data_IF_791157990259
#
_entry.id   IF_791157990259
#
_cell.length_a   1.000
_cell.length_b   1.000
_cell.length_c   1.000
_cell.angle_alpha   90.00
_cell.angle_beta   90.00
_cell.angle_gamma   90.00
#
_symmetry.space_group_name_H-M   'P 1'
#
loop_
_entity.id
_entity.type
_entity.pdbx_description
1 polymer ?
#
# COMPACT_ATOMS: atom_id res chain seq x y z
N UNK A 1 -28.90 -52.25 47.10
CA UNK A 1 -27.96 -51.61 46.89
C UNK A 1 -27.89 -51.28 45.21
N UNK A 2 -29.00 -51.16 44.27
CA UNK A 2 -29.15 -50.28 43.42
C UNK A 2 -29.01 -48.73 43.16
N UNK A 3 -29.33 -48.29 44.30
CA UNK A 3 -29.87 -46.82 44.71
C UNK A 3 -28.62 -45.90 44.48
N UNK A 4 -27.31 -46.68 44.90
CA UNK A 4 -25.70 -46.13 45.46
C UNK A 4 -24.90 -46.34 44.06
N UNK A 5 -25.22 -47.14 42.97
CA UNK A 5 -24.62 -47.36 42.04
C UNK A 5 -24.91 -45.99 41.09
N UNK A 6 -26.07 -45.94 40.84
CA UNK A 6 -26.75 -44.30 39.99
C UNK A 6 -25.94 -43.01 40.72
N UNK A 7 -26.39 -43.15 42.24
CA UNK A 7 -25.54 -41.61 42.59
C UNK A 7 -24.23 -41.63 42.65
N UNK A 8 -23.36 -42.26 42.06
CA UNK A 8 -21.51 -42.38 41.81
C UNK A 8 -21.26 -42.69 40.47
N UNK A 9 -22.55 -42.77 39.48
CA UNK A 9 -22.21 -43.21 38.13
C UNK A 9 -23.13 -41.16 37.99
N UNK A 10 -24.31 -41.05 37.94
CA UNK A 10 -24.15 -39.22 37.75
C UNK A 10 -23.09 -38.66 38.07
N UNK A 11 -22.64 -38.58 39.59
CA UNK A 11 -21.90 -37.52 39.89
C UNK A 11 -20.77 -37.81 38.78
N UNK A 12 -20.00 -38.64 38.52
CA UNK A 12 -19.01 -38.88 37.52
C UNK A 12 -18.66 -38.42 36.14
N UNK A 13 -20.17 -38.55 35.87
CA UNK A 13 -20.82 -38.33 33.90
C UNK A 13 -20.69 -36.78 34.16
N UNK A 14 -21.51 -36.18 35.54
CA UNK A 14 -21.63 -34.54 35.52
C UNK A 14 -20.10 -34.31 36.24
N UNK A 15 -19.20 -34.62 36.75
CA UNK A 15 -18.26 -34.33 36.85
C UNK A 15 -17.12 -34.26 35.39
N UNK A 16 -17.14 -35.49 34.53
CA UNK A 16 -16.39 -35.62 33.60
C UNK A 16 -16.91 -34.22 32.38
N UNK A 17 -18.65 -34.11 32.52
CA UNK A 17 -19.23 -33.19 31.81
C UNK A 17 -19.11 -31.72 31.86
N UNK A 18 -18.87 -31.64 33.27
CA UNK A 18 -18.31 -30.17 34.00
C UNK A 18 -16.56 -30.09 33.29
N UNK A 19 -15.90 -30.52 33.67
CA UNK A 19 -14.85 -30.32 32.98
C UNK A 19 -14.17 -30.58 31.77
N UNK A 20 -14.97 -31.10 30.73
CA UNK A 20 -15.54 -30.70 29.18
C UNK A 20 -15.73 -29.68 28.54
N UNK A 21 -16.58 -28.99 29.58
CA UNK A 21 -17.05 -27.96 29.31
C UNK A 21 -16.25 -26.33 29.42
N UNK A 22 -15.60 -26.66 30.70
CA UNK A 22 -14.41 -25.83 31.31
C UNK A 22 -13.26 -25.87 29.75
N UNK A 23 -12.76 -26.80 29.11
CA UNK A 23 -11.93 -27.19 28.46
C UNK A 23 -12.21 -26.55 27.45
N UNK A 24 -13.43 -26.63 26.73
CA UNK A 24 -14.26 -26.04 25.24
C UNK A 24 -14.01 -24.27 25.89
N UNK A 25 -14.39 -23.72 26.83
CA UNK A 25 -14.44 -22.71 27.13
C UNK A 25 -13.05 -21.59 27.47
N UNK A 26 -12.33 -22.72 27.60
CA UNK A 26 -10.99 -22.10 27.97
C UNK A 26 -9.99 -22.27 26.72
N UNK A 27 -10.50 -22.48 25.14
CA UNK A 27 -10.18 -22.78 24.20
C UNK A 27 -10.71 -22.38 23.57
N UNK A 28 -11.83 -21.61 23.75
CA UNK A 28 -12.68 -20.47 22.30
C UNK A 28 -12.08 -19.09 23.01
N UNK A 29 -11.78 -18.54 24.45
CA UNK A 29 -11.12 -17.50 24.90
C UNK A 29 -9.93 -17.46 24.48
N UNK A 30 -9.30 -18.37 24.22
CA UNK A 30 -7.39 -18.64 23.82
C UNK A 30 -7.82 -18.02 22.10
N UNK A 31 -8.20 -19.10 21.61
CA UNK A 31 -8.80 -18.40 20.38
C UNK A 31 -9.15 -17.19 19.78
N UNK A 32 -10.50 -16.89 20.83
CA UNK A 32 -10.98 -15.22 20.40
C UNK A 32 -9.80 -14.15 21.41
N UNK A 33 -8.60 -14.25 22.03
CA UNK A 33 -7.62 -13.63 21.96
C UNK A 33 -6.45 -13.86 20.87
N UNK A 34 -6.64 -14.98 20.46
CA UNK A 34 -5.77 -15.22 19.21
C UNK A 34 -5.95 -14.52 18.19
N UNK A 35 -7.48 -14.48 17.80
CA UNK A 35 -8.31 -13.80 16.29
C UNK A 35 -8.20 -12.50 16.90
N UNK A 36 -8.47 -12.08 17.95
CA UNK A 36 -8.16 -10.20 17.96
C UNK A 36 -6.56 -9.77 18.25
N UNK A 37 -6.09 -10.83 18.86
CA UNK A 37 -4.34 -9.91 17.96
C UNK A 37 -4.34 -10.27 16.87
N UNK A 38 -4.46 -11.20 15.64
CA UNK A 38 -4.50 -10.84 14.17
C UNK A 38 -5.19 -10.44 13.65
N UNK A 39 -6.07 -9.99 14.54
CA UNK A 39 -7.06 -8.67 13.72
C UNK A 39 -6.29 -7.16 13.84
N UNK A 40 -5.80 -6.96 15.30
CA UNK A 40 -5.09 -5.83 15.57
C UNK A 40 -4.16 -5.48 14.38
N UNK A 41 -3.03 -6.77 14.45
CA UNK A 41 -2.10 -6.54 13.68
C UNK A 41 -2.45 -6.60 12.39
N UNK A 42 -3.33 -7.12 11.55
CA UNK A 42 -3.73 -7.38 10.18
C UNK A 42 -4.11 -5.52 10.01
N UNK A 43 -5.08 -4.99 11.19
CA UNK A 43 -5.26 -3.46 10.73
C UNK A 43 -3.98 -2.30 11.03
N UNK A 44 -3.21 -2.32 12.01
CA UNK A 44 -2.10 -1.62 11.61
C UNK A 44 -0.73 -2.02 10.66
N UNK A 45 -1.03 -3.15 9.84
CA UNK A 45 -0.34 -3.41 8.97
C UNK A 45 -0.91 -2.40 7.68
N UNK A 46 -1.97 -2.93 7.47
CA UNK A 46 -3.15 -2.00 6.62
C UNK A 46 -3.30 -0.32 6.62
N UNK A 47 -2.91 0.04 8.22
CA UNK A 47 -2.81 1.22 8.43
C UNK A 47 -1.63 1.49 7.64
N UNK A 48 -0.58 0.95 8.28
CA UNK A 48 0.78 1.43 7.79
C UNK A 48 0.96 1.80 6.26
N UNK A 49 0.28 0.97 5.27
CA UNK A 49 0.60 0.84 3.92
C UNK A 49 -0.36 1.80 3.53
N UNK A 50 -1.42 1.98 4.19
CA UNK A 50 -1.84 3.09 3.71
C UNK A 50 -1.49 4.25 3.54
N UNK A 51 -1.19 5.07 5.04
CA UNK A 51 -0.35 5.73 5.09
C UNK A 51 0.07 6.28 4.36
N UNK A 52 1.64 6.02 3.84
CA UNK A 52 2.50 5.83 2.63
C UNK A 52 2.24 6.67 1.13
N UNK A 53 0.70 6.47 0.65
CA UNK A 53 0.36 6.98 -0.17
C UNK A 53 -0.42 8.20 -0.36
N UNK A 54 -1.00 8.41 0.85
CA UNK A 54 -1.80 9.96 1.40
C UNK A 54 -0.80 10.66 1.31
N UNK A 55 0.41 10.67 1.86
CA UNK A 55 1.43 11.99 2.35
C UNK A 55 1.70 12.24 1.28
N UNK A 56 2.08 11.65 -0.29
CA UNK A 56 2.35 12.51 -1.34
C UNK A 56 1.48 12.74 -2.20
N UNK A 57 0.14 12.60 -1.98
CA UNK A 57 -1.03 12.91 -2.14
C UNK A 57 -1.11 14.54 -1.90
N UNK A 58 -1.57 13.87 -0.22
CA UNK A 58 -1.42 15.56 0.47
C UNK A 58 -0.38 16.77 0.47
N UNK A 59 1.07 16.56 0.76
CA UNK A 59 2.04 17.40 0.00
C UNK A 59 1.71 17.95 -1.14
N UNK A 60 2.25 17.47 -2.43
CA UNK A 60 2.12 16.81 -4.00
C UNK A 60 1.19 17.34 -4.27
N UNK A 61 -0.02 17.00 -4.08
CA UNK A 61 -1.74 17.53 -4.51
C UNK A 61 -1.60 16.44 -5.97
N UNK A 62 -2.86 16.62 -6.59
CA UNK A 62 -3.19 15.63 -7.47
C UNK A 62 -3.99 14.48 -6.88
N UNK A 63 -3.94 13.84 -8.08
CA UNK A 63 -5.00 12.56 -7.82
C UNK A 63 -3.83 10.97 -8.13
N UNK A 64 -2.57 10.78 -7.62
CA UNK A 64 -1.30 9.86 -7.55
C UNK A 64 -2.17 8.27 -7.99
N UNK A 65 -3.23 7.82 -7.37
CA UNK A 65 -3.99 6.78 -7.99
C UNK A 65 -4.69 6.87 -9.78
N UNK A 66 -5.53 7.84 -9.62
CA UNK A 66 -5.44 8.59 -11.04
C UNK A 66 -4.82 8.57 -11.82
N UNK A 67 -3.48 9.40 -11.52
CA UNK A 67 -2.41 9.47 -12.68
C UNK A 67 -1.62 8.36 -12.47
N UNK A 68 -1.38 6.91 -11.44
CA UNK A 68 -0.68 5.81 -12.18
C UNK A 68 -1.71 5.29 -12.54
N UNK A 69 -3.02 4.72 -12.54
CA UNK A 69 -4.01 4.54 -13.16
C UNK A 69 -3.96 4.98 -15.08
N UNK A 70 -3.65 6.66 -15.50
CA UNK A 70 -3.63 6.63 -16.78
C UNK A 70 -2.09 6.88 -17.37
N UNK A 71 -1.27 7.02 -16.21
CA UNK A 71 0.03 7.29 -17.15
C UNK A 71 0.92 6.25 -16.97
N UNK A 72 0.92 5.10 -16.14
CA UNK A 72 1.85 4.41 -16.14
C UNK A 72 2.55 3.30 -17.46
N UNK A 73 1.24 3.30 -18.12
CA UNK A 73 1.92 3.08 -19.97
C UNK A 73 2.69 3.39 -20.40
N UNK A 74 2.71 5.06 -20.10
CA UNK A 74 3.40 5.85 -20.96
C UNK A 74 4.92 6.11 -20.28
N UNK A 75 4.71 6.07 -18.72
CA UNK A 75 6.44 5.94 -18.21
C UNK A 75 6.88 4.81 -17.74
N UNK A 76 6.47 3.62 -17.96
CA UNK A 76 6.88 2.24 -17.97
C UNK A 76 8.36 2.03 -18.27
N UNK A 77 9.28 1.28 -17.27
CA UNK A 77 10.61 1.06 -18.62
C UNK A 77 10.43 0.17 -19.56
N UNK A 78 11.34 0.42 -20.96
CA UNK A 78 11.08 -0.19 -21.99
C UNK A 78 10.36 0.12 -22.75
N UNK A 79 9.54 -0.08 -24.00
CA UNK A 79 8.70 0.30 -24.86
C UNK A 79 9.25 1.38 -25.46
N UNK A 80 8.57 1.90 -26.95
CA UNK A 80 8.63 2.99 -27.69
C UNK A 80 8.04 4.50 -26.43
N UNK A 81 8.66 5.99 -26.55
CA UNK A 81 8.05 6.87 -26.69
C UNK A 81 6.93 7.34 -27.08
N UNK A 82 5.55 7.44 -26.97
CA UNK A 82 4.58 7.27 -27.13
C UNK A 82 4.22 8.80 -26.42
N UNK A 83 3.14 10.12 -27.10
CA UNK A 83 2.30 10.95 -26.60
C UNK A 83 1.54 10.45 -25.72
N UNK A 84 1.43 11.08 -24.23
CA UNK A 84 0.71 10.76 -23.18
C UNK A 84 -0.78 10.88 -24.17
N UNK A 85 -1.97 10.21 -23.62
CA UNK A 85 -3.36 10.38 -23.87
C UNK A 85 -3.74 11.80 -22.44
N UNK A 86 -4.96 12.36 -23.47
CA UNK A 86 -5.21 13.50 -22.88
C UNK A 86 -5.92 12.65 -21.39
N UNK A 87 -5.92 11.52 -21.36
CA UNK A 87 -6.66 11.57 -19.96
C UNK A 87 -5.30 11.20 -18.85
N UNK A 88 -4.03 11.19 -19.28
CA UNK A 88 -3.11 10.82 -18.61
C UNK A 88 -2.87 12.84 -18.04
N UNK A 89 -2.78 12.88 -18.83
CA UNK A 89 -2.50 15.09 -18.98
C UNK A 89 -3.39 15.53 -18.11
N UNK A 90 -4.75 15.00 -18.58
CA UNK A 90 -5.98 15.45 -17.38
C UNK A 90 -5.80 15.23 -15.67
N UNK A 91 -5.03 13.90 -15.76
CA UNK A 91 -4.60 12.93 -14.10
C UNK A 91 -3.83 14.10 -13.53
N UNK A 92 -2.55 14.28 -14.15
CA UNK A 92 -1.54 15.55 -13.86
C UNK A 92 -2.13 16.88 -13.59
N UNK A 93 -3.26 16.87 -14.00
CA UNK A 93 -3.61 18.48 -13.66
C UNK A 93 -3.49 19.15 -11.97
N UNK A 94 -2.55 19.57 -11.31
CA UNK A 94 -2.57 20.15 -10.08
C UNK A 94 -1.56 19.16 -9.39
N UNK A 95 -0.92 18.27 -9.73
CA UNK A 95 -0.21 17.90 -9.63
C UNK A 95 1.54 18.10 -9.69
N UNK A 96 2.21 18.82 -8.10
CA UNK A 96 3.41 19.23 -8.29
C UNK A 96 4.65 18.03 -8.61
N UNK A 97 5.24 17.77 -10.04
CA UNK A 97 6.01 16.86 -10.24
C UNK A 97 7.54 16.38 -9.34
N UNK A 98 8.05 17.84 -9.13
CA UNK A 98 9.55 18.39 -8.14
C UNK A 98 8.81 17.73 -6.93
N UNK A 99 8.18 17.61 -6.31
CA UNK A 99 7.63 17.31 -4.73
C UNK A 99 7.31 15.70 -5.11
N UNK A 100 6.38 15.29 -5.79
CA UNK A 100 6.66 13.90 -6.06
C UNK A 100 8.02 12.97 -6.24
N UNK A 101 8.98 13.38 -6.97
CA UNK A 101 10.22 13.11 -6.82
C UNK A 101 10.67 13.04 -5.60
N UNK A 102 10.71 13.30 -4.35
CA UNK A 102 10.86 12.87 -3.10
C UNK A 102 10.52 11.58 -2.41
N UNK A 103 9.60 11.06 -2.91
CA UNK A 103 8.73 9.89 -2.84
C UNK A 103 8.98 8.53 -4.07
N UNK A 104 10.13 9.53 -5.19
CA UNK A 104 10.57 8.17 -5.83
C UNK A 104 11.68 7.28 -4.99
N UNK A 105 11.31 6.18 -4.78
CA UNK A 105 12.59 4.74 -4.23
C UNK A 105 13.18 4.51 -5.29
N UNK A 106 14.03 3.60 -4.53
CA UNK A 106 14.80 2.99 -5.75
C UNK A 106 13.90 1.77 -6.30
N UNK A 107 13.06 1.34 -5.91
CA UNK A 107 11.90 0.36 -6.01
C UNK A 107 11.07 0.99 -7.76
N UNK A 108 10.31 2.14 -6.86
CA UNK A 108 10.06 2.50 -8.27
C UNK A 108 10.90 3.26 -9.32
N UNK A 109 12.16 3.56 -9.17
CA UNK A 109 13.03 3.81 -10.17
C UNK A 109 13.37 2.76 -11.18
N UNK A 110 13.18 1.17 -10.22
CA UNK A 110 13.16 -0.29 -11.12
C UNK A 110 12.08 -0.50 -11.81
N UNK A 111 10.79 0.17 -11.63
CA UNK A 111 9.31 -0.16 -12.60
C UNK A 111 9.51 0.96 -13.62
N UNK A 112 9.49 2.16 -13.35
CA UNK A 112 9.85 3.61 -14.15
C UNK A 112 10.40 4.22 -14.77
N UNK A 113 10.51 4.87 -16.01
CA UNK A 113 11.36 5.39 -16.65
C UNK A 113 11.27 6.67 -16.47
N UNK A 114 12.27 8.00 -15.52
CA UNK A 114 12.43 8.62 -15.00
C UNK A 114 12.43 10.13 -16.25
N UNK A 115 13.47 9.37 -17.25
CA UNK A 115 12.91 10.50 -18.41
C UNK A 115 11.73 10.44 -19.05
N UNK A 116 11.06 8.94 -19.68
CA UNK A 116 9.36 9.62 -19.80
C UNK A 116 8.99 9.79 -18.99
N UNK A 117 8.79 9.64 -18.21
CA UNK A 117 7.74 10.63 -16.60
C UNK A 117 8.14 11.86 -17.05
N UNK A 118 9.35 12.47 -17.13
CA UNK A 118 9.48 14.04 -17.50
C UNK A 118 9.11 14.24 -18.59
N UNK A 119 9.58 13.23 -19.63
CA UNK A 119 8.76 13.65 -21.09
C UNK A 119 7.18 14.07 -20.89
N UNK A 120 6.63 13.12 -19.85
CA UNK A 120 5.39 13.04 -20.34
C UNK A 120 4.47 14.31 -19.72
N UNK A 121 5.50 14.85 -18.14
CA UNK A 121 5.05 15.82 -17.70
C UNK A 121 5.46 16.97 -18.34
N UNK A 122 6.58 17.21 -19.31
CA UNK A 122 6.52 18.21 -20.47
C UNK A 122 5.67 18.27 -21.22
N UNK A 123 5.01 17.27 -21.76
CA UNK A 123 4.12 17.31 -23.28
C UNK A 123 2.62 17.64 -22.67
N UNK A 124 2.46 17.21 -21.11
CA UNK A 124 0.84 17.46 -20.55
C UNK A 124 1.21 18.73 -20.14
N UNK A 125 2.20 19.98 -20.14
CA UNK A 125 2.46 20.76 -19.45
C UNK A 125 1.79 21.04 -18.08
N UNK A 126 3.08 19.78 -17.09
CA UNK A 126 2.18 20.01 -15.57
C UNK A 126 3.59 21.37 -14.93
N UNK A 127 2.78 21.25 -13.64
CA UNK A 127 3.68 22.20 -12.94
C UNK A 127 4.68 21.80 -12.04
N UNK A 128 5.61 22.42 -11.94
CA UNK A 128 7.33 22.03 -11.11
C UNK A 128 7.81 20.88 -11.67
N UNK A 129 8.19 20.77 -12.74
CA UNK A 129 9.01 19.50 -13.76
C UNK A 129 10.05 19.70 -13.02
N UNK A 130 10.91 18.99 -12.24
CA UNK A 130 12.31 18.51 -12.09
C UNK A 130 13.27 18.90 -12.86
N UNK A 131 14.37 19.46 -13.09
CA UNK A 131 15.52 19.34 -13.97
C UNK A 131 16.39 19.20 -13.51
N UNK A 132 16.93 19.01 -12.21
CA UNK A 132 18.17 18.28 -11.97
C UNK A 132 18.13 16.51 -11.21
N UNK A 133 17.07 16.23 -10.37
CA UNK A 133 16.71 15.20 -9.99
C UNK A 133 15.75 14.68 -9.34
N UNK A 134 15.46 13.41 -9.52
CA UNK A 134 14.18 12.60 -9.30
C UNK A 134 14.57 11.65 -8.35
N UNK A 135 14.39 11.58 -6.89
CA UNK A 135 14.77 9.98 -6.33
C UNK A 135 16.36 10.52 -6.48
N UNK A 136 16.92 8.82 -6.50
CA UNK A 136 18.29 9.16 -6.74
C UNK A 136 18.84 9.12 -7.93
N UNK A 137 17.49 9.07 -9.35
CA UNK A 137 17.71 9.85 -10.24
C UNK A 137 18.60 11.19 -10.54
N UNK A 138 19.39 11.05 -11.61
CA UNK A 138 19.91 12.42 -11.64
C UNK A 138 19.63 12.90 -13.27
N UNK A 139 18.74 13.89 -13.49
CA UNK A 139 18.13 13.92 -14.97
C UNK A 139 19.43 14.64 -15.81
N UNK A 140 19.61 14.08 -17.13
CA UNK A 140 20.63 13.76 -17.55
C UNK A 140 20.12 15.68 -18.50
N UNK A 141 20.97 16.57 -17.89
CA UNK A 141 20.63 18.29 -18.99
C UNK A 141 21.33 18.34 -20.44
N UNK A 142 20.61 18.47 -21.49
CA UNK A 142 21.48 18.69 -22.02
C UNK A 142 22.50 19.72 -21.66
N UNK A 143 23.92 19.42 -22.56
CA UNK A 143 24.73 20.16 -22.10
C UNK A 143 24.37 22.01 -22.19
N UNK A 144 24.61 22.49 -21.34
CA UNK A 144 24.01 24.31 -21.70
C UNK A 144 25.14 24.62 -22.73
N UNK A 145 24.84 24.94 -24.02
CA UNK A 145 25.32 25.88 -24.81
C UNK A 145 26.19 26.92 -24.16
N UNK A 146 27.54 26.80 -24.06
CA UNK A 146 28.57 27.63 -23.43
C UNK A 146 28.06 29.16 -24.79
N UNK A 147 28.45 29.83 -24.04
CA UNK A 147 28.02 31.54 -24.72
C UNK A 147 29.03 31.42 -25.67
#
# INVERSE_FOLDING_TARGET
SFYYINKSLVHHLLYKQKSFIIIVDQTKIFITMATRCLYFATIMLTASILVLGISAQFECGGNIIGIRAQCITFVQKGGENFPPSESCCAALKGANISCYCKYVTPFIESKISIEKAIYVANACHAQNIPTDKCGSYVIPHPPSSKA
#
